data_IF_128636465614
#
_entry.id   IF_128636465614
#
_cell.length_a   1.000
_cell.length_b   1.000
_cell.length_c   1.000
_cell.angle_alpha   90.00
_cell.angle_beta   90.00
_cell.angle_gamma   90.00
#
_symmetry.space_group_name_H-M   'P 1'
#
loop_
_entity.id
_entity.type
_entity.pdbx_description
1 polymer ?
#
# COMPACT_ATOMS: atom_id res chain seq x y z
N UNK A 1 25.59 -6.70 11.70
CA UNK A 1 24.96 -7.58 10.21
C UNK A 1 24.12 -6.27 9.48
N UNK A 2 24.41 -6.29 8.08
CA UNK A 2 23.67 -5.66 7.28
C UNK A 2 22.15 -6.47 6.17
N UNK A 3 21.47 -5.39 6.22
CA UNK A 3 20.17 -6.33 5.79
C UNK A 3 19.58 -5.33 4.42
N UNK A 4 19.25 -5.65 3.22
CA UNK A 4 19.19 -4.53 2.20
C UNK A 4 17.75 -4.87 1.83
N UNK A 5 16.52 -4.54 2.20
CA UNK A 5 14.78 -4.98 1.61
C UNK A 5 14.67 -3.85 0.39
N UNK A 6 14.19 -4.43 -0.64
CA UNK A 6 13.05 -3.60 -1.36
C UNK A 6 11.77 -3.96 -1.09
N UNK A 7 10.96 -2.84 -1.45
CA UNK A 7 9.30 -3.48 -1.22
C UNK A 7 9.12 -2.28 -2.74
N UNK A 8 8.28 -2.78 -3.35
CA UNK A 8 7.50 -2.20 -4.58
C UNK A 8 6.53 -2.99 -5.08
N UNK A 9 5.46 -1.65 -5.63
CA UNK A 9 3.95 -1.85 -5.65
C UNK A 9 3.66 -0.96 -6.34
N UNK A 10 2.12 -0.65 -6.21
CA UNK A 10 2.02 0.38 -6.96
C UNK A 10 1.35 1.75 -6.39
N UNK A 11 1.78 3.16 -6.96
CA UNK A 11 1.04 4.60 -6.05
C UNK A 11 0.11 4.48 -5.51
N UNK A 12 -0.10 4.34 -4.14
CA UNK A 12 -1.18 4.23 -3.47
C UNK A 12 -1.32 3.11 -2.75
N UNK A 13 -0.29 2.01 -3.03
CA UNK A 13 -0.28 0.76 -1.60
C UNK A 13 0.34 0.63 -0.48
N UNK A 14 1.00 2.31 -0.07
CA UNK A 14 1.48 2.77 0.87
C UNK A 14 3.05 1.76 0.95
N UNK A 15 3.76 1.94 -0.17
CA UNK A 15 4.58 1.31 -0.30
C UNK A 15 5.63 1.88 0.46
N UNK A 16 5.58 3.93 0.11
CA UNK A 16 6.49 4.44 1.18
C UNK A 16 6.50 4.34 2.39
N UNK A 17 5.14 4.14 2.89
CA UNK A 17 4.94 4.42 4.52
C UNK A 17 4.99 2.89 5.01
N UNK A 18 5.38 1.66 4.06
CA UNK A 18 5.59 0.64 4.72
C UNK A 18 7.40 0.45 5.20
N UNK A 19 7.71 1.29 4.40
CA UNK A 19 9.05 1.36 4.32
C UNK A 19 9.81 2.24 5.33
N UNK A 20 8.90 3.32 5.70
CA UNK A 20 9.71 4.25 6.66
C UNK A 20 8.83 3.72 8.21
N UNK A 21 7.77 2.78 8.10
CA UNK A 21 7.33 1.90 9.09
C UNK A 21 8.46 1.06 9.37
N UNK A 22 8.78 0.41 8.75
CA UNK A 22 10.59 -0.89 8.92
C UNK A 22 11.36 0.00 9.62
N UNK A 23 11.79 1.08 8.80
CA UNK A 23 12.85 1.57 9.18
C UNK A 23 12.97 2.33 10.22
N UNK A 24 11.73 2.93 11.17
CA UNK A 24 11.46 3.37 12.70
C UNK A 24 11.37 2.18 13.24
N UNK A 25 10.97 1.09 13.08
CA UNK A 25 10.78 -0.20 13.80
C UNK A 25 12.13 -0.97 14.32
N UNK A 26 13.25 -0.48 13.33
CA UNK A 26 14.37 -0.74 13.48
C UNK A 26 15.36 0.13 14.45
N UNK A 27 14.96 1.54 13.89
CA UNK A 27 15.67 2.74 15.18
C UNK A 27 15.31 2.11 16.49
N UNK A 28 13.83 2.04 16.63
CA UNK A 28 13.54 1.59 17.82
C UNK A 28 13.49 0.36 18.64
N UNK A 29 14.59 -0.54 17.62
CA UNK A 29 15.15 -1.72 17.99
C UNK A 29 16.62 -1.99 18.79
N UNK A 30 16.82 -0.34 18.29
CA UNK A 30 18.14 0.25 18.56
C UNK A 30 19.29 -0.03 17.30
N UNK A 31 18.69 -0.70 15.94
CA UNK A 31 19.78 -0.20 15.27
C UNK A 31 19.50 0.75 14.44
N UNK A 32 20.37 0.92 13.75
CA UNK A 32 20.75 2.33 12.40
C UNK A 32 20.09 1.49 11.02
N UNK A 33 19.37 2.55 10.57
CA UNK A 33 18.26 2.36 9.11
C UNK A 33 18.35 3.64 8.37
N UNK A 34 18.69 3.30 6.84
CA UNK A 34 17.80 4.49 5.95
C UNK A 34 16.87 3.89 5.19
N UNK A 35 16.14 4.99 4.80
CA UNK A 35 15.46 4.61 3.73
C UNK A 35 15.59 5.29 2.35
N UNK A 36 15.47 4.96 1.75
CA UNK A 36 15.60 5.77 -0.04
C UNK A 36 14.21 5.31 -0.39
N UNK A 37 13.78 6.03 -1.18
CA UNK A 37 12.35 5.97 -2.06
C UNK A 37 12.12 6.60 -3.42
N UNK A 38 11.19 5.77 -4.43
CA UNK A 38 11.19 6.59 -5.66
C UNK A 38 10.43 7.62 -5.34
N UNK A 39 10.73 8.96 -6.17
CA UNK A 39 10.28 10.31 -5.88
C UNK A 39 9.50 10.55 -7.76
N UNK A 40 8.40 11.25 -7.83
CA UNK A 40 8.01 11.38 -9.12
C UNK A 40 6.38 11.27 -9.11
N UNK A 41 6.14 10.91 -10.58
CA UNK A 41 4.62 10.80 -10.97
C UNK A 41 4.24 9.42 -10.64
N UNK A 42 5.33 8.52 -10.77
CA UNK A 42 5.31 7.03 -10.61
C UNK A 42 4.75 6.77 -8.44
N UNK A 43 4.92 8.05 -7.68
CA UNK A 43 4.04 7.54 -6.65
C UNK A 43 2.98 7.64 -6.60
N UNK A 44 1.95 8.20 -7.25
CA UNK A 44 0.36 8.65 -7.90
C UNK A 44 0.17 7.88 -9.30
N UNK A 45 0.39 6.68 -9.11
CA UNK A 45 -0.35 5.13 -10.31
C UNK A 45 0.70 4.68 -11.50
N UNK A 46 1.48 4.99 -10.91
CA UNK A 46 3.20 4.09 -11.61
C UNK A 46 3.63 3.25 -10.34
N UNK A 47 4.70 2.01 -10.89
CA UNK A 47 4.99 1.43 -9.97
C UNK A 47 6.56 2.51 -8.83
N UNK A 48 6.21 2.48 -8.12
CA UNK A 48 6.37 2.65 -6.96
C UNK A 48 7.37 1.94 -6.41
N UNK A 49 8.85 2.30 -5.59
CA UNK A 49 9.41 1.55 -4.71
C UNK A 49 10.09 1.96 -3.08
N UNK A 50 10.37 1.65 -2.27
CA UNK A 50 11.18 2.26 -1.09
C UNK A 50 11.78 0.63 -0.65
N UNK A 51 13.52 1.32 -0.72
CA UNK A 51 14.44 0.38 0.21
C UNK A 51 15.06 0.65 1.31
N UNK A 52 15.21 0.20 1.85
CA UNK A 52 15.14 0.41 2.88
C UNK A 52 16.52 -0.83 3.52
N UNK A 53 18.07 -0.22 4.69
CA UNK A 53 18.82 -0.17 4.56
C UNK A 53 19.28 -0.84 6.46
N UNK A 54 19.27 -1.82 7.14
CA UNK A 54 19.36 -1.98 8.45
C UNK A 54 20.37 -2.58 8.70
N UNK A 55 21.09 -2.05 9.68
CA UNK A 55 22.67 -2.36 9.73
C UNK A 55 22.37 -2.70 11.58
N UNK A 56 23.59 -2.80 12.33
CA UNK A 56 23.92 -2.89 13.78
C UNK A 56 25.43 -1.57 13.62
N UNK A 57 25.54 -1.37 12.91
CA UNK A 57 26.58 -0.22 12.40
C UNK A 57 26.08 0.85 11.48
N UNK A 58 26.87 2.01 11.52
CA UNK A 58 26.87 3.19 10.65
C UNK A 58 26.84 2.84 9.47
N UNK A 59 24.84 3.31 8.88
CA UNK A 59 24.97 2.84 7.43
C UNK A 59 25.65 4.24 6.28
N UNK A 60 26.86 4.00 6.00
CA UNK A 60 27.56 4.94 5.07
C UNK A 60 27.04 4.84 3.70
N UNK A 61 26.54 3.94 3.28
CA UNK A 61 25.99 3.57 1.36
C UNK A 61 24.55 3.55 1.91
N UNK A 62 23.58 4.42 1.62
CA UNK A 62 22.12 4.28 1.67
C UNK A 62 21.49 3.24 0.87
N UNK A 63 22.21 2.77 -0.70
CA UNK A 63 21.21 2.49 -1.52
C UNK A 63 21.56 0.87 -1.62
N UNK A 64 20.63 0.38 -1.91
CA UNK A 64 20.09 -1.21 -2.41
C UNK A 64 20.53 -1.73 -3.67
N UNK A 65 21.80 -2.09 -3.79
CA UNK A 65 21.99 -2.36 -5.17
C UNK A 65 21.52 -4.02 -5.51
N UNK A 66 21.67 -4.94 -4.86
CA UNK A 66 20.70 -5.83 -4.73
C UNK A 66 20.37 -6.34 -3.04
N UNK A 67 19.03 -6.53 -3.60
CA UNK A 67 18.19 -6.82 -1.87
C UNK A 67 18.70 -8.29 -1.42
N UNK A 68 18.51 -8.17 -0.27
CA UNK A 68 18.50 -9.46 0.45
C UNK A 68 16.91 -10.12 0.10
N UNK A 69 16.01 -8.91 0.46
CA UNK A 69 14.62 -9.41 0.21
C UNK A 69 14.26 -8.19 -0.36
N UNK A 70 13.79 -9.15 -1.42
CA UNK A 70 12.89 -8.15 -2.49
C UNK A 70 11.02 -8.41 -2.27
N UNK A 71 10.34 -7.50 -2.09
CA UNK A 71 8.60 -7.79 -1.38
C UNK A 71 8.15 -6.78 -2.68
N UNK A 72 6.67 -7.54 -3.38
CA UNK A 72 6.10 -6.91 -4.77
C UNK A 72 5.06 -7.03 -4.24
N UNK A 73 4.25 -5.81 -4.09
CA UNK A 73 2.56 -6.39 -4.41
C UNK A 73 2.11 -5.45 -5.49
N UNK A 74 2.80 -5.85 -7.24
CA UNK A 74 2.02 -5.36 -8.33
C UNK A 74 2.95 -5.95 -9.69
N UNK A 75 2.02 -6.39 -10.72
CA UNK A 75 3.18 -6.81 -11.72
C UNK A 75 3.68 -6.19 -12.28
N UNK A 76 3.08 -4.52 -12.19
CA UNK A 76 3.71 -3.24 -12.77
C UNK A 76 5.59 -3.00 -12.01
N UNK A 77 5.41 -2.93 -10.57
CA UNK A 77 6.45 -3.20 -9.96
C UNK A 77 7.63 -4.55 -10.15
N UNK A 78 7.13 -5.71 -10.49
CA UNK A 78 7.99 -6.61 -10.70
C UNK A 78 8.35 -6.22 -12.39
N UNK A 79 8.28 -5.56 -12.82
CA UNK A 79 8.98 -5.86 -14.22
C UNK A 79 9.95 -4.63 -13.99
N UNK A 80 9.50 -3.34 -13.01
CA UNK A 80 10.47 -2.12 -12.62
C UNK A 80 11.51 -2.39 -12.02
N UNK A 81 11.35 -3.32 -10.67
CA UNK A 81 12.21 -3.20 -9.97
C UNK A 81 12.23 -4.77 -9.35
N UNK A 82 12.00 -5.95 -10.23
CA UNK A 82 12.52 -6.92 -9.96
C UNK A 82 13.40 -7.47 -10.81
N UNK A 83 14.21 -6.62 -11.51
CA UNK A 83 15.45 -6.85 -11.85
C UNK A 83 16.79 -6.58 -10.71
N UNK A 84 17.83 -6.98 -11.05
CA UNK A 84 19.31 -6.67 -9.71
C UNK A 84 19.10 -7.95 -8.80
N UNK A 85 18.38 -8.71 -9.10
CA UNK A 85 18.10 -9.85 -8.14
C UNK A 85 19.63 -10.74 -7.78
N UNK A 86 19.97 -11.05 -6.68
CA UNK A 86 21.22 -11.83 -6.03
C UNK A 86 20.66 -13.09 -6.43
N UNK A 87 21.50 -14.27 -6.39
CA UNK A 87 20.74 -15.60 -6.18
C UNK A 87 20.20 -16.25 -4.54
N UNK A 88 20.91 -15.48 -3.84
CA UNK A 88 20.15 -14.97 -2.57
C UNK A 88 18.86 -14.52 -1.98
N UNK A 89 18.63 -13.95 -2.85
CA UNK A 89 17.49 -12.65 -2.42
C UNK A 89 16.46 -13.33 -2.04
N UNK A 90 15.82 -13.48 -1.25
CA UNK A 90 14.59 -13.82 -1.10
C UNK A 90 13.25 -13.00 -2.08
N UNK A 91 12.63 -13.57 -2.66
CA UNK A 91 11.50 -12.60 -3.52
C UNK A 91 10.19 -13.60 -2.78
N UNK A 92 9.28 -12.31 -2.36
CA UNK A 92 8.01 -12.26 -1.60
C UNK A 92 6.57 -11.69 -2.75
N UNK A 93 5.84 -11.90 -3.45
CA UNK A 93 5.10 -11.31 -4.04
C UNK A 93 3.63 -11.61 -3.67
N UNK A 94 3.06 -10.57 -4.16
CA UNK A 94 1.31 -10.96 -3.78
C UNK A 94 0.84 -11.67 -4.21
N UNK A 95 0.08 -12.61 -4.30
CA UNK A 95 -0.64 -13.94 -5.16
C UNK A 95 -1.82 -13.49 -6.00
N UNK A 96 -2.57 -12.32 -5.20
CA UNK A 96 -3.55 -11.80 -6.27
C UNK A 96 -2.92 -10.76 -7.54
N UNK A 97 -2.12 -9.63 -7.08
CA UNK A 97 -1.39 -8.38 -7.74
C UNK A 97 -0.63 -8.83 -8.72
N UNK A 98 0.17 -10.02 -8.23
CA UNK A 98 0.95 -10.26 -9.09
C UNK A 98 1.15 -11.28 -10.19
N UNK A 99 0.35 -11.40 -11.45
CA UNK A 99 -0.08 -12.36 -12.42
C UNK A 99 0.76 -13.07 -13.07
N UNK A 100 1.67 -12.60 -13.18
CA UNK A 100 3.09 -12.80 -14.00
C UNK A 100 3.87 -14.25 -12.58
N UNK A 101 4.67 -14.98 -13.78
CA UNK A 101 5.11 -15.96 -13.00
C UNK A 101 6.36 -15.24 -12.82
N UNK A 102 7.00 -15.98 -11.38
CA UNK A 102 8.36 -15.18 -11.27
C UNK A 102 8.90 -16.50 -10.32
N UNK A 103 9.96 -16.97 -10.95
CA UNK A 103 10.76 -18.23 -10.65
C UNK A 103 11.22 -17.79 -8.69
N UNK A 104 11.23 -18.90 -7.81
CA UNK A 104 11.62 -18.98 -6.98
C UNK A 104 11.35 -17.73 -6.09
N UNK A 105 10.09 -17.13 -6.54
CA UNK A 105 9.10 -16.60 -5.49
C UNK A 105 8.04 -17.15 -4.42
N UNK A 106 8.04 -16.53 -3.45
CA UNK A 106 7.03 -16.84 -2.35
C UNK A 106 5.44 -16.05 -2.46
N UNK A 107 4.88 -16.58 -2.74
CA UNK A 107 3.22 -16.37 -3.23
C UNK A 107 2.32 -16.50 -1.98
N UNK A 108 2.01 -14.94 -1.69
CA UNK A 108 1.61 -14.66 -0.07
C UNK A 108 0.41 -13.68 -0.89
N UNK A 109 -0.93 -13.84 -0.36
CA UNK A 109 -2.16 -13.43 -0.45
C UNK A 109 -2.91 -12.26 0.22
N UNK A 110 -1.51 -11.36 0.21
CA UNK A 110 -1.72 -9.83 1.02
C UNK A 110 -3.28 -9.08 0.83
N UNK A 111 -3.03 -8.34 -0.46
CA UNK A 111 -4.32 -7.85 -1.23
C UNK A 111 -5.79 -8.90 -0.23
N UNK A 112 -5.73 -9.85 -0.55
CA UNK A 112 -6.86 -10.51 -0.51
C UNK A 112 -7.57 -10.49 1.10
N UNK A 113 -5.79 -11.25 1.98
CA UNK A 113 -6.27 -11.28 3.16
C UNK A 113 -6.78 -9.39 3.47
N UNK A 114 -6.19 -8.29 3.53
CA UNK A 114 -6.94 -7.22 3.84
C UNK A 114 -8.25 -6.61 3.14
N UNK A 115 -8.22 -7.22 2.02
CA UNK A 115 -10.05 -7.26 2.02
C UNK A 115 -11.38 -7.78 2.89
N UNK A 116 -10.72 -9.24 3.49
CA UNK A 116 -11.21 -9.80 4.41
C UNK A 116 -11.38 -9.50 5.40
N UNK A 117 -10.62 -8.79 5.61
CA UNK A 117 -10.57 -7.82 7.14
C UNK A 117 -11.20 -6.54 6.39
N UNK A 118 -11.81 -6.02 5.46
CA UNK A 118 -12.73 -5.21 5.56
C UNK A 118 -12.11 -3.66 4.41
N UNK A 119 -10.61 -3.78 4.33
CA UNK A 119 -9.92 -2.66 3.67
C UNK A 119 -8.69 -3.36 3.06
N UNK A 120 -8.68 -3.01 1.47
CA UNK A 120 -7.40 -3.42 1.02
C UNK A 120 -6.28 -2.72 1.30
N UNK A 121 -6.34 -1.38 1.88
CA UNK A 121 -5.21 -0.50 1.97
C UNK A 121 -4.78 -0.95 2.81
N UNK A 122 -4.59 -1.99 3.95
CA UNK A 122 -4.01 -2.25 4.67
C UNK A 122 -3.05 -3.66 4.40
N UNK A 123 -3.09 -3.95 3.14
CA UNK A 123 -2.61 -5.13 2.71
C UNK A 123 -0.81 -4.35 2.76
N UNK A 124 -0.47 -3.29 2.99
CA UNK A 124 1.02 -2.95 3.04
C UNK A 124 1.19 -3.60 4.67
N UNK A 125 0.33 -2.94 5.07
CA UNK A 125 0.65 -3.72 7.09
C UNK A 125 0.18 -5.38 7.00
N UNK A 126 -0.29 -5.83 6.23
CA UNK A 126 -0.53 -7.40 6.21
C UNK A 126 1.15 -7.97 5.88
N UNK A 127 1.48 -7.59 4.78
CA UNK A 127 2.84 -7.60 4.43
C UNK A 127 4.18 -7.20 5.29
N UNK A 128 3.85 -6.20 6.08
CA UNK A 128 4.90 -6.09 6.96
C UNK A 128 4.52 -7.28 8.08
N UNK A 129 3.76 -7.21 8.46
CA UNK A 129 3.52 -8.83 9.53
C UNK A 129 4.07 -9.55 8.96
N UNK A 130 4.25 -10.03 7.45
CA UNK A 130 4.68 -11.19 6.82
C UNK A 130 5.86 -11.21 7.33
N UNK A 131 6.59 -10.16 6.35
CA UNK A 131 8.05 -9.98 6.28
C UNK A 131 8.98 -10.28 7.61
N UNK A 132 8.15 -9.58 9.13
CA UNK A 132 8.97 -8.96 9.75
C UNK A 132 9.17 -10.30 10.81
N UNK A 133 8.07 -11.58 10.62
CA UNK A 133 8.05 -12.80 11.38
C UNK A 133 9.02 -13.59 10.43
N UNK A 134 8.77 -13.51 8.98
CA UNK A 134 9.29 -14.85 8.03
C UNK A 134 10.91 -14.38 8.22
N UNK A 135 11.10 -13.20 8.16
CA UNK A 135 13.09 -12.92 7.72
C UNK A 135 13.73 -12.55 9.11
N UNK A 136 12.95 -12.14 10.51
CA UNK A 136 13.36 -12.01 11.55
C UNK A 136 14.05 -10.48 11.34
N UNK A 137 13.37 -9.51 10.69
CA UNK A 137 14.37 -8.41 10.22
C UNK A 137 14.41 -7.28 11.70
N UNK A 138 13.27 -7.33 12.53
CA UNK A 138 12.74 -6.91 13.63
C UNK A 138 11.90 -7.15 14.70
N UNK A 139 12.48 -6.67 16.07
CA UNK A 139 11.29 -7.31 17.08
C UNK A 139 10.04 -7.11 16.89
N UNK A 140 8.85 -7.89 17.02
CA UNK A 140 7.78 -7.74 16.95
C UNK A 140 6.66 -5.89 17.41
N UNK A 141 7.43 -6.07 18.54
CA UNK A 141 6.98 -5.10 19.50
C UNK A 141 7.18 -3.78 19.05
N UNK A 142 9.03 -3.63 18.74
CA UNK A 142 9.34 -2.39 17.57
C UNK A 142 8.23 -2.63 16.50
N UNK A 143 8.32 -3.40 15.73
CA UNK A 143 7.13 -2.74 14.57
C UNK A 143 5.60 -2.57 15.04
N UNK A 144 5.18 -3.50 15.90
CA UNK A 144 4.14 -2.34 16.33
C UNK A 144 3.80 -1.19 16.68
N UNK A 145 4.85 -1.19 17.86
CA UNK A 145 4.95 0.51 18.04
C UNK A 145 5.17 1.38 16.63
N UNK A 146 5.85 1.21 15.83
CA UNK A 146 6.05 1.89 14.76
C UNK A 146 4.83 1.86 14.25
N UNK A 147 4.01 0.93 13.61
CA UNK A 147 2.47 0.84 13.35
C UNK A 147 2.20 2.23 14.00
N UNK A 148 1.57 1.84 15.39
CA UNK A 148 1.13 2.80 16.11
C UNK A 148 1.32 4.48 15.69
N UNK A 149 2.85 4.35 15.58
CA UNK A 149 2.83 5.90 15.97
C UNK A 149 2.37 6.59 14.22
N UNK A 150 2.35 5.87 13.03
CA UNK A 150 2.15 6.49 11.23
C UNK A 150 0.91 6.02 11.30
N UNK A 151 0.41 5.50 11.99
CA UNK A 151 -1.47 5.06 10.92
C UNK A 151 -2.37 6.45 11.56
N UNK A 152 -3.29 6.40 10.96
CA UNK A 152 -4.46 7.68 11.47
C UNK A 152 -4.56 6.82 12.74
N UNK A 153 -5.44 8.19 13.39
CA UNK A 153 -6.09 7.51 14.31
C UNK A 153 -7.62 7.22 14.17
N UNK A 154 -7.68 5.95 15.00
CA UNK A 154 -9.00 5.37 14.73
C UNK A 154 -8.93 4.32 13.80
N UNK A 155 -8.23 3.99 13.36
CA UNK A 155 -7.66 2.44 12.45
C UNK A 155 -6.97 1.33 12.95
N UNK A 156 -6.45 1.58 14.41
CA UNK A 156 -5.27 1.12 15.50
C UNK A 156 -6.05 -0.50 15.45
N UNK A 157 -7.33 -0.58 15.52
CA UNK A 157 -7.83 -2.37 15.88
C UNK A 157 -7.27 -3.27 14.21
N UNK A 158 -8.08 -1.72 13.26
CA UNK A 158 -7.57 -2.80 11.88
C UNK A 158 -6.23 -3.09 11.32
N UNK A 159 -5.72 -2.25 11.97
CA UNK A 159 -4.25 -2.67 11.34
C UNK A 159 -3.29 -3.39 12.49
N UNK A 160 -3.78 -3.30 13.77
CA UNK A 160 -3.30 -4.71 14.58
C UNK A 160 -3.75 -6.10 13.87
N UNK A 161 -5.09 -5.87 13.60
CA UNK A 161 -5.70 -7.36 13.03
C UNK A 161 -5.07 -8.00 11.45
N UNK A 162 -4.48 -6.59 10.67
CA UNK A 162 -3.75 -6.58 9.34
C UNK A 162 -1.88 -7.29 9.78
N UNK A 163 -1.63 -6.70 10.88
CA UNK A 163 0.16 -7.11 11.21
C UNK A 163 -0.38 -8.85 11.63
N UNK A 164 -1.06 -8.73 12.58
CA UNK A 164 -1.55 -9.92 13.14
C UNK A 164 -1.58 -10.90 11.90
N UNK A 165 -2.99 -10.67 10.74
CA UNK A 165 -2.62 -11.79 9.79
C UNK A 165 -1.77 -11.87 9.16
N UNK A 166 -0.83 -11.07 9.03
CA UNK A 166 0.45 -10.83 8.27
C UNK A 166 1.78 -12.33 8.66
N UNK A 167 1.76 -11.76 10.15
CA UNK A 167 2.55 -12.53 11.13
C UNK A 167 1.86 -14.61 10.95
N UNK A 168 0.45 -14.22 11.18
CA UNK A 168 -0.06 -15.67 10.73
C UNK A 168 0.44 -15.93 9.39
N UNK A 169 0.05 -15.71 8.29
CA UNK A 169 0.59 -16.14 6.95
C UNK A 169 1.83 -16.82 7.05
N UNK A 170 2.92 -15.77 7.98
CA UNK A 170 4.35 -16.45 7.67
C UNK A 170 4.67 -17.74 8.49
N UNK A 171 3.55 -17.64 9.93
CA UNK A 171 3.76 -19.37 10.51
C UNK A 171 2.84 -20.26 9.49
N UNK A 172 2.81 -20.25 8.50
CA UNK A 172 1.88 -21.00 7.61
C UNK A 172 -0.04 -21.38 8.27
N UNK A 173 -0.29 -20.23 9.08
CA UNK A 173 -1.29 -20.61 9.80
C UNK A 173 -2.46 -20.13 8.90
N UNK A 174 -3.93 -20.29 9.00
CA UNK A 174 -4.72 -19.15 8.39
C UNK A 174 -4.67 -17.79 9.58
N UNK A 175 -5.05 -16.43 8.52
CA UNK A 175 -5.53 -15.46 9.84
C UNK A 175 -6.83 -15.71 10.41
N UNK A 176 -6.75 -15.23 11.37
CA UNK A 176 -8.45 -14.97 11.82
C UNK A 176 -9.01 -13.79 11.75
N UNK A 177 -9.97 -13.76 10.80
CA UNK A 177 -10.66 -12.55 10.28
C UNK A 177 -11.65 -12.19 11.09
N UNK A 178 -11.49 -11.38 11.69
CA UNK A 178 -13.13 -10.67 12.71
C UNK A 178 -14.48 -10.66 12.24
N UNK A 179 -15.42 -11.48 12.26
CA UNK A 179 -16.60 -11.81 12.12
C UNK A 179 -17.01 -10.01 11.64
N UNK A 180 -17.89 -9.44 10.81
CA UNK A 180 -18.03 -8.10 10.43
C UNK A 180 -19.22 -8.38 11.52
N UNK A 181 -19.56 -7.69 11.83
CA UNK A 181 -20.57 -7.22 13.26
C UNK A 181 -21.33 -6.21 11.49
N UNK A 182 -22.57 -7.11 11.71
CA UNK A 182 -23.77 -6.32 10.50
C UNK A 182 -24.33 -4.61 10.57
N UNK A 183 -23.66 -3.76 11.53
CA UNK A 183 -24.14 -2.23 12.01
C UNK A 183 -23.61 -1.49 10.97
N UNK A 184 -22.00 -1.57 10.53
CA UNK A 184 -21.64 -1.12 9.68
C UNK A 184 -22.25 -0.86 8.77
N UNK A 185 -22.81 -1.76 7.75
CA UNK A 185 -23.34 -1.79 6.44
C UNK A 185 -24.60 -0.85 6.01
N UNK A 186 -24.96 -0.37 7.09
CA UNK A 186 -26.06 0.70 6.91
C UNK A 186 -25.78 2.24 6.73
N UNK A 187 -24.60 2.01 7.39
CA UNK A 187 -24.00 3.94 7.61
C UNK A 187 -23.75 4.59 6.37
N UNK A 188 -22.62 3.55 6.13
CA UNK A 188 -21.93 3.57 4.41
C UNK A 188 -23.18 3.59 3.23
N UNK A 189 -24.26 2.77 2.84
CA UNK A 189 -25.49 3.10 1.97
C UNK A 189 -25.91 4.60 2.24
N UNK A 190 -26.32 5.12 3.10
CA UNK A 190 -26.41 6.12 2.83
C UNK A 190 -25.84 7.45 2.90
N UNK A 191 -24.55 7.43 2.88
CA UNK A 191 -23.36 8.31 2.24
C UNK A 191 -23.73 8.47 0.74
N UNK A 192 -23.68 7.14 0.05
CA UNK A 192 -23.60 7.23 -1.05
C UNK A 192 -25.02 7.42 -1.61
N UNK A 193 -25.98 7.64 -1.58
CA UNK A 193 -27.73 7.95 -1.54
C UNK A 193 -27.76 9.82 -1.67
N UNK A 194 -26.84 9.98 -0.65
CA UNK A 194 -26.99 11.38 -0.54
C UNK A 194 -25.90 12.45 -1.47
N UNK A 195 -24.84 11.61 -2.08
CA UNK A 195 -23.82 12.38 -3.01
C UNK A 195 -24.27 12.47 -4.23
N UNK A 196 -25.38 11.70 -4.86
CA UNK A 196 -26.01 11.29 -6.20
C UNK A 196 -26.93 12.11 -6.11
N UNK A 197 -27.58 12.88 -4.93
CA UNK A 197 -28.83 13.71 -5.30
C UNK A 197 -28.84 15.37 -6.07
N UNK A 198 -27.09 15.60 -5.56
CA UNK A 198 -26.81 17.20 -5.97
C UNK A 198 -26.10 17.00 -7.47
N UNK A 199 -25.67 15.99 -7.93
CA UNK A 199 -24.83 16.04 -8.66
C UNK A 199 -26.04 15.93 -10.43
N UNK A 200 -27.27 15.50 -10.03
CA UNK A 200 -28.31 15.80 -10.99
C UNK A 200 -28.95 17.16 -10.92
N UNK A 201 -28.85 18.10 -10.07
CA UNK A 201 -29.51 19.31 -9.99
C UNK A 201 -28.70 20.36 -10.63
N UNK A 202 -27.28 19.64 -10.65
CA UNK A 202 -26.51 21.40 -11.47
C UNK A 202 -26.80 20.95 -13.08
N UNK A 203 -26.87 19.96 -13.67
CA UNK A 203 -26.85 19.83 -14.74
C UNK A 203 -28.07 20.51 -15.62
N UNK A 204 -29.47 20.35 -15.03
CA UNK A 204 -30.53 21.44 -15.52
C UNK A 204 -30.50 22.13 -15.65
N UNK A 205 -29.36 23.23 -14.82
CA UNK A 205 -29.52 24.79 -15.09
C UNK A 205 -29.04 24.76 -15.94
N UNK A 206 -27.41 23.71 -16.42
CA UNK A 206 -26.57 24.58 -17.48
C UNK A 206 -27.54 24.30 -18.91
N UNK A 207 -28.03 23.54 -18.92
CA UNK A 207 -28.77 23.49 -20.29
C UNK A 207 -30.12 24.44 -20.61
N UNK A 208 -30.32 25.21 -19.60
CA UNK A 208 -31.56 26.28 -20.26
C UNK A 208 -30.52 27.71 -20.56
N UNK A 209 -29.69 27.91 -19.80
CA UNK A 209 -28.97 28.90 -20.29
C UNK A 209 -28.43 29.56 -21.62
N UNK A 210 -28.25 27.94 -22.23
CA UNK A 210 -27.48 28.07 -23.41
C UNK A 210 -28.38 27.82 -24.47
N UNK A 211 -29.74 27.73 -24.01
CA UNK A 211 -30.75 27.96 -25.73
C UNK A 211 -31.17 29.57 -25.32
N UNK A 212 -30.85 30.27 -24.57
CA UNK A 212 -31.67 31.44 -24.72
C UNK A 212 -30.79 32.70 -25.47
N UNK A 213 -29.27 32.20 -24.98
CA UNK A 213 -27.94 33.12 -26.12
C UNK A 213 -27.90 32.58 -27.87
N UNK A 214 -29.48 31.41 -28.22
CA UNK A 214 -28.77 31.05 -29.66
C UNK A 214 -29.93 31.87 -30.55
N UNK A 215 -31.09 32.19 -29.83
CA UNK A 215 -32.23 32.66 -30.35
C UNK A 215 -32.05 34.81 -30.73
N UNK A 216 -30.84 35.34 -29.60
CA UNK A 216 -30.66 36.60 -29.88
C UNK A 216 -29.60 37.13 -31.00
N UNK A 217 -28.84 35.97 -31.56
CA UNK A 217 -27.81 36.02 -32.43
C UNK A 217 -28.33 36.28 -34.50
N UNK A 218 -29.54 35.53 -34.26
CA UNK A 218 -30.01 35.13 -35.61
C UNK A 218 -30.99 36.39 -36.18
N UNK A 219 -31.12 37.71 -35.31
CA UNK A 219 -31.97 38.43 -36.14
C UNK A 219 -31.32 39.94 -35.91
N UNK A 220 -30.14 39.95 -36.70
CA UNK A 220 -29.42 41.25 -36.90
C UNK A 220 -28.66 41.42 -37.88
N UNK A 221 -29.31 41.34 -39.12
CA UNK A 221 -28.18 41.06 -40.39
C UNK A 221 -29.35 41.26 -42.00
N UNK A 222 -29.55 42.80 -41.99
CA UNK A 222 -29.99 43.39 -43.51
C UNK A 222 -30.49 44.84 -43.00
N UNK A 223 -29.70 45.11 -42.90
CA UNK A 223 -29.94 47.42 -43.98
C UNK A 223 -28.21 47.08 -44.04
#
# INVERSE_FOLDING_TARGET
>A
MRTEIRIAGFGGQGIVLAGAILGEAAIIAGMEAVQTQSYGPESRGGAARSEIVISDAVVDYPRVACPDVLVVLSSAAMRKYGTDLGENTKVVVDDDMVQMEVEGAERIPFAMTADALGRRIVANIVMLGYITNKFDLVPRKSMEESIFKRIPKGTEELNKNAFQAGWDLADGKKPKIPKKDKKESKDEKKKDKVGSKDKKGKTKKKSKDKKESKDKKNKGGDK
#
